data_IF_740140548276
#
_entry.id   IF_740140548276
#
_cell.length_a   1.000
_cell.length_b   1.000
_cell.length_c   1.000
_cell.angle_alpha   90.00
_cell.angle_beta   90.00
_cell.angle_gamma   90.00
#
_symmetry.space_group_name_H-M   'P 1'
#
loop_
_entity.id
_entity.type
_entity.pdbx_description
1 polymer ?
#
# COMPACT_ATOMS: atom_id res chain seq x y z
N UNK A 1 -24.14 48.73 -57.55
CA UNK A 1 -23.44 48.07 -56.65
C UNK A 1 -23.65 49.01 -54.97
N UNK A 2 -23.85 48.06 -54.25
CA UNK A 2 -23.87 48.14 -52.77
C UNK A 2 -23.44 46.78 -52.18
N UNK A 3 -22.44 46.69 -51.40
CA UNK A 3 -21.82 45.46 -51.26
C UNK A 3 -22.54 44.89 -49.86
N UNK A 4 -23.32 44.15 -49.59
CA UNK A 4 -23.60 42.95 -48.53
C UNK A 4 -21.81 42.60 -47.64
N UNK A 5 -21.87 43.46 -46.47
CA UNK A 5 -20.50 43.16 -46.03
C UNK A 5 -21.29 41.96 -44.84
N UNK A 6 -21.19 41.00 -45.38
CA UNK A 6 -21.47 39.82 -44.48
C UNK A 6 -20.08 39.57 -43.57
N UNK A 7 -20.13 39.90 -42.30
CA UNK A 7 -19.39 39.21 -41.21
C UNK A 7 -19.19 38.02 -40.60
N UNK A 8 -19.02 37.20 -40.90
CA UNK A 8 -18.82 36.13 -40.57
C UNK A 8 -17.92 35.99 -39.02
N UNK A 9 -18.93 35.72 -38.17
CA UNK A 9 -18.15 35.57 -36.53
C UNK A 9 -17.94 34.44 -36.45
N UNK A 10 -16.14 34.15 -36.86
CA UNK A 10 -15.96 32.54 -35.97
C UNK A 10 -16.21 32.44 -34.87
N UNK A 11 -16.79 31.53 -34.63
CA UNK A 11 -17.09 30.93 -33.51
C UNK A 11 -16.09 29.93 -33.33
N UNK A 12 -14.94 29.59 -32.72
CA UNK A 12 -14.12 29.34 -32.22
C UNK A 12 -15.03 28.10 -30.69
N UNK A 13 -14.50 27.07 -31.01
CA UNK A 13 -15.19 25.54 -30.15
C UNK A 13 -14.13 26.36 -28.96
N UNK A 14 -14.16 26.79 -27.81
CA UNK A 14 -13.93 26.65 -26.47
C UNK A 14 -13.98 25.78 -26.00
N UNK A 15 -13.20 25.16 -26.38
CA UNK A 15 -12.98 23.27 -25.44
C UNK A 15 -12.59 23.57 -24.06
N UNK A 16 -14.03 23.83 -23.57
CA UNK A 16 -13.92 23.43 -21.58
C UNK A 16 -13.36 22.78 -21.23
N UNK A 17 -11.83 22.33 -20.87
CA UNK A 17 -11.66 21.10 -20.41
C UNK A 17 -11.61 21.09 -19.16
N UNK A 18 -11.88 20.02 -18.64
CA UNK A 18 -13.19 19.96 -16.98
C UNK A 18 -11.89 19.57 -16.04
N UNK A 19 -11.00 20.43 -15.08
CA UNK A 19 -9.99 20.56 -14.87
C UNK A 19 -10.32 19.93 -13.24
N UNK A 20 -9.97 18.86 -12.53
CA UNK A 20 -10.25 18.89 -10.95
C UNK A 20 -9.19 20.06 -10.22
N UNK A 21 -10.05 20.02 -8.99
CA UNK A 21 -9.34 21.48 -8.22
C UNK A 21 -9.09 20.51 -6.89
N UNK A 22 -8.11 20.54 -6.52
CA UNK A 22 -8.17 20.00 -5.38
C UNK A 22 -7.69 21.12 -4.08
N UNK A 23 -8.48 21.30 -2.94
CA UNK A 23 -8.01 22.61 -2.04
C UNK A 23 -7.15 21.42 -0.82
N UNK A 24 -6.22 21.76 -0.74
CA UNK A 24 -5.52 21.13 1.03
C UNK A 24 -5.89 21.82 1.69
N UNK A 25 -6.49 20.61 2.84
CA UNK A 25 -6.79 21.67 4.47
C UNK A 25 -5.39 21.80 4.85
N UNK A 26 -5.38 22.73 5.72
CA UNK A 26 -4.27 23.05 6.37
C UNK A 26 -3.70 22.07 7.47
N UNK A 27 -4.42 21.60 8.48
CA UNK A 27 -4.46 20.50 9.49
C UNK A 27 -5.45 19.84 9.37
N UNK A 28 -5.08 18.35 9.64
CA UNK A 28 -6.35 17.23 9.69
C UNK A 28 -5.92 16.55 10.90
N UNK A 29 -6.84 16.22 11.64
CA UNK A 29 -6.80 14.86 13.11
C UNK A 29 -7.11 13.86 12.59
N UNK A 30 -6.90 13.13 12.39
CA UNK A 30 -7.25 11.13 12.35
C UNK A 30 -7.12 10.50 13.72
N UNK A 31 -8.37 9.38 13.85
CA UNK A 31 -8.43 8.28 14.71
C UNK A 31 -7.71 7.07 14.37
N UNK A 32 -7.53 7.19 12.77
CA UNK A 32 -7.02 5.99 11.62
C UNK A 32 -5.29 6.16 11.74
N UNK A 33 -4.21 5.49 11.79
CA UNK A 33 -3.36 5.61 10.74
C UNK A 33 -3.23 5.40 9.09
N UNK A 34 -4.42 4.76 8.69
CA UNK A 34 -4.29 4.97 7.03
C UNK A 34 -4.75 6.35 6.84
N UNK A 35 -3.78 6.97 5.96
CA UNK A 35 -4.55 8.27 5.00
C UNK A 35 -4.90 8.13 4.21
N UNK A 36 -6.18 8.67 3.97
CA UNK A 36 -6.98 8.95 2.41
C UNK A 36 -6.55 10.02 2.15
N UNK A 37 -6.29 10.56 0.48
CA UNK A 37 -6.55 11.51 -0.11
C UNK A 37 -7.77 12.44 0.22
N UNK A 38 -8.77 11.90 0.58
CA UNK A 38 -10.32 12.56 0.98
C UNK A 38 -10.06 13.35 2.44
N UNK A 39 -9.56 12.10 3.33
CA UNK A 39 -8.80 12.77 4.39
C UNK A 39 -8.12 14.57 4.46
N UNK A 40 -7.37 14.80 3.96
CA UNK A 40 -6.60 15.78 3.42
C UNK A 40 -6.82 16.96 2.98
N UNK A 41 -7.93 16.68 1.53
CA UNK A 41 -8.16 17.74 0.82
C UNK A 41 -9.58 17.60 0.29
N UNK A 42 -9.90 18.46 0.02
CA UNK A 42 -11.55 19.06 -0.52
C UNK A 42 -10.98 18.97 -2.12
N UNK A 43 -12.19 18.03 -2.78
CA UNK A 43 -12.63 17.88 -4.23
C UNK A 43 -13.49 18.77 -4.89
N UNK A 44 -13.15 19.24 -5.52
CA UNK A 44 -13.88 20.21 -6.63
C UNK A 44 -14.13 20.01 -8.28
N UNK A 45 -15.17 19.22 -8.65
CA UNK A 45 -14.99 18.72 -10.07
C UNK A 45 -15.95 17.46 -10.03
N UNK A 46 -16.22 17.37 -11.36
CA UNK A 46 -17.11 16.17 -11.66
C UNK A 46 -16.99 14.94 -10.67
N UNK A 47 -17.93 14.36 -9.97
CA UNK A 47 -18.16 13.71 -8.77
C UNK A 47 -18.46 12.13 -8.86
N UNK A 48 -17.49 11.20 -9.49
CA UNK A 48 -17.03 9.76 -9.94
C UNK A 48 -16.01 9.55 -9.80
N UNK A 49 -14.51 10.54 -9.17
CA UNK A 49 -13.75 10.51 -9.39
C UNK A 49 -12.37 9.66 -8.10
N UNK A 50 -12.40 7.94 -8.52
CA UNK A 50 -12.04 7.72 -7.43
C UNK A 50 -11.00 7.97 -6.43
N UNK A 51 -10.24 9.54 -6.18
CA UNK A 51 -9.28 10.23 -5.71
C UNK A 51 -9.56 9.95 -4.55
N UNK A 52 -10.98 9.89 -3.89
CA UNK A 52 -11.43 10.29 -2.08
C UNK A 52 -10.88 8.49 -1.82
N UNK A 53 -10.64 7.25 -2.63
CA UNK A 53 -10.30 5.85 -1.91
C UNK A 53 -8.60 6.06 -2.15
N UNK A 54 -8.25 6.55 -2.41
CA UNK A 54 -6.46 6.70 -2.34
C UNK A 54 -6.04 6.77 -1.54
N UNK A 55 -5.48 5.58 -1.52
CA UNK A 55 -4.57 5.56 -0.04
C UNK A 55 -3.51 6.40 -0.08
N UNK A 56 -2.46 6.78 0.85
CA UNK A 56 -1.68 7.77 0.82
C UNK A 56 -0.40 6.88 1.79
N UNK A 57 0.76 6.50 1.15
CA UNK A 57 1.84 5.70 1.65
C UNK A 57 2.52 6.43 2.90
N UNK A 58 2.94 5.68 3.87
CA UNK A 58 3.26 6.16 5.17
C UNK A 58 4.40 6.74 5.29
N UNK A 59 5.11 6.78 4.43
CA UNK A 59 6.73 7.41 4.15
C UNK A 59 6.33 9.22 3.69
N UNK A 60 5.13 9.07 2.88
CA UNK A 60 4.69 10.98 2.71
C UNK A 60 4.17 11.58 3.56
N UNK A 61 4.09 10.82 4.62
CA UNK A 61 3.50 11.71 6.38
C UNK A 61 4.46 11.69 7.35
N UNK A 62 5.52 10.56 7.23
CA UNK A 62 6.18 10.62 8.53
C UNK A 62 6.74 11.46 9.30
N UNK A 63 6.64 12.46 8.27
CA UNK A 63 7.75 14.02 9.34
C UNK A 63 6.18 14.73 9.93
N UNK A 64 4.99 14.24 9.67
CA UNK A 64 3.88 15.01 9.88
C UNK A 64 3.12 15.85 8.73
N UNK A 65 3.79 15.89 7.87
CA UNK A 65 3.63 17.07 6.87
C UNK A 65 2.89 16.07 5.46
N UNK A 66 2.41 16.37 4.50
CA UNK A 66 2.06 15.96 3.48
C UNK A 66 2.31 17.05 2.23
N UNK A 67 3.49 17.40 1.52
CA UNK A 67 3.33 18.24 0.36
C UNK A 67 2.75 18.81 -0.24
N UNK A 68 2.62 19.60 -1.44
CA UNK A 68 1.35 19.77 -2.40
C UNK A 68 2.69 19.04 -3.47
N UNK A 69 3.81 19.00 -3.09
CA UNK A 69 4.71 18.68 -4.88
C UNK A 69 4.77 17.42 -4.78
N UNK A 70 4.65 16.51 -3.17
CA UNK A 70 4.76 14.90 -3.39
C UNK A 70 3.38 14.56 -3.57
N UNK A 71 2.69 14.79 -2.91
CA UNK A 71 0.96 14.27 -3.33
C UNK A 71 0.76 14.96 -5.05
N UNK A 72 1.17 15.96 -5.56
CA UNK A 72 1.08 16.21 -6.98
C UNK A 72 2.05 15.04 -7.90
N UNK A 73 3.36 14.26 -7.34
CA UNK A 73 3.84 13.22 -8.11
C UNK A 73 3.26 12.27 -7.76
N UNK A 74 2.55 11.38 -6.61
CA UNK A 74 1.75 10.21 -6.16
C UNK A 74 0.50 10.77 -7.80
N UNK A 75 -0.36 11.79 -7.61
CA UNK A 75 -1.89 11.76 -7.95
C UNK A 75 -0.97 12.11 -9.69
N UNK A 76 0.09 12.29 -10.11
CA UNK A 76 -0.08 12.03 -11.64
C UNK A 76 0.06 10.82 -12.20
N UNK A 77 0.87 9.93 -11.49
CA UNK A 77 1.13 8.61 -11.25
C UNK A 77 0.00 7.75 -11.51
N UNK A 78 -1.44 8.38 -10.88
CA UNK A 78 -2.73 7.39 -10.43
C UNK A 78 -3.98 8.09 -11.28
N UNK A 79 -3.42 9.23 -11.54
CA UNK A 79 -5.09 9.96 -12.38
C UNK A 79 -4.70 10.19 -14.06
N UNK A 80 -5.63 10.26 -14.64
CA UNK A 80 -5.30 10.29 -16.32
C UNK A 80 -6.24 11.57 -16.09
N UNK A 81 -6.95 12.37 -15.27
CA UNK A 81 -7.24 13.45 -15.84
C UNK A 81 -6.33 14.62 -15.26
N UNK A 82 -6.85 15.75 -16.23
CA UNK A 82 -5.77 17.05 -15.40
C UNK A 82 -6.22 17.68 -13.83
N UNK A 83 -5.50 17.60 -13.41
CA UNK A 83 -5.85 18.75 -12.03
C UNK A 83 -4.93 19.47 -10.98
N UNK A 84 -4.85 20.39 -10.70
CA UNK A 84 -4.80 21.45 -9.82
C UNK A 84 -4.96 21.22 -8.57
N UNK A 85 -3.63 21.74 -7.72
CA UNK A 85 -3.55 21.74 -6.24
C UNK A 85 -3.77 23.09 -5.79
N UNK A 86 -4.33 23.17 -4.65
CA UNK A 86 -4.37 24.41 -3.97
C UNK A 86 -3.74 24.66 -2.62
N UNK A 87 -2.54 25.11 -1.97
CA UNK A 87 -2.20 25.19 -0.61
C UNK A 87 -0.90 24.56 -0.78
N UNK A 88 0.03 25.05 0.03
CA UNK A 88 1.01 24.32 -0.05
C UNK A 88 1.38 22.97 0.67
N UNK A 89 0.47 22.52 1.94
CA UNK A 89 0.62 21.11 2.44
C UNK A 89 -0.28 20.79 3.29
N UNK A 90 -0.26 20.06 4.46
CA UNK A 90 -1.59 19.55 5.14
C UNK A 90 -0.72 19.13 6.18
N UNK A 91 -0.49 19.30 7.48
CA UNK A 91 -0.26 19.13 8.51
C UNK A 91 -0.96 17.77 8.78
N UNK A 92 -0.69 16.48 9.18
CA UNK A 92 -1.01 15.40 9.65
C UNK A 92 -1.12 15.19 10.98
N UNK A 93 -1.88 15.29 11.77
CA UNK A 93 -1.88 15.04 13.27
C UNK A 93 -2.62 13.62 13.58
N UNK A 94 -2.28 12.68 13.88
CA UNK A 94 -3.02 11.06 14.87
C UNK A 94 -3.45 11.55 16.64
N UNK A 95 -5.17 11.31 16.48
CA UNK A 95 -5.14 11.56 18.03
C UNK A 95 -4.85 9.94 18.80
N UNK A 96 -3.60 10.21 19.42
CA UNK A 96 -3.19 9.35 20.37
C UNK A 96 -4.62 8.06 20.71
N UNK A 97 -5.13 7.63 20.48
CA UNK A 97 -6.14 6.70 20.58
C UNK A 97 -5.25 6.05 20.94
N UNK A 98 -4.77 4.97 22.26
CA UNK A 98 -4.13 3.58 23.23
C UNK A 98 -3.04 3.43 21.90
N UNK A 99 -2.01 3.43 21.52
CA UNK A 99 -0.63 3.09 21.48
C UNK A 99 -1.22 1.27 20.91
N UNK A 100 -1.70 1.17 19.97
CA UNK A 100 -1.42 0.45 18.78
C UNK A 100 -0.58 0.85 18.02
N UNK A 101 0.57 0.54 18.95
CA UNK A 101 2.41 0.49 17.76
C UNK A 101 1.62 -0.59 16.99
N UNK A 102 2.05 0.12 15.69
CA UNK A 102 1.90 -0.27 14.51
C UNK A 102 2.88 -1.68 15.26
N UNK A 103 2.25 -2.75 14.84
CA UNK A 103 2.85 -4.19 14.81
C UNK A 103 3.01 -4.14 13.61
N UNK A 104 4.63 -3.03 13.11
CA UNK A 104 5.68 -4.00 12.44
C UNK A 104 5.40 -5.35 13.06
N UNK A 105 4.64 -5.87 11.96
CA UNK A 105 5.23 -7.55 11.64
C UNK A 105 6.82 -7.50 11.61
N UNK A 106 7.12 -7.36 12.96
CA UNK A 106 8.32 -7.91 12.99
C UNK A 106 8.05 -9.71 12.92
N UNK A 107 8.55 -9.89 11.21
CA UNK A 107 8.45 -11.41 10.75
C UNK A 107 9.57 -11.11 11.70
N UNK A 108 9.73 -12.22 13.29
CA UNK A 108 10.15 -12.67 13.73
C UNK A 108 10.32 -14.35 12.98
N UNK A 109 11.35 -14.52 12.82
CA UNK A 109 11.25 -15.92 12.55
C UNK A 109 10.71 -16.59 13.48
N UNK A 110 10.10 -17.57 13.10
CA UNK A 110 9.17 -19.03 13.57
C UNK A 110 10.31 -19.82 14.31
N UNK A 111 11.67 -19.92 13.46
CA UNK A 111 12.79 -20.51 13.82
C UNK A 111 14.38 -19.81 13.12
N UNK A 112 15.24 -20.35 13.95
CA UNK A 112 16.25 -19.08 13.16
C UNK A 112 17.16 -20.47 12.21
N UNK A 113 17.98 -20.15 12.27
CA UNK A 113 19.33 -20.84 10.95
C UNK A 113 19.69 -21.26 12.48
N UNK A 114 19.95 -23.24 11.85
CA UNK A 114 20.18 -23.84 13.10
C UNK A 114 19.67 -24.19 14.39
N UNK A 115 18.64 -23.85 13.99
CA UNK A 115 17.45 -24.28 15.15
C UNK A 115 16.67 -25.85 15.20
N UNK A 116 16.77 -26.86 15.98
CA UNK A 116 16.23 -28.00 15.87
C UNK A 116 14.87 -28.25 15.80
N UNK A 117 14.18 -27.98 14.28
CA UNK A 117 13.14 -28.13 13.73
C UNK A 117 11.65 -29.15 13.80
N UNK A 118 10.75 -29.23 13.78
CA UNK A 118 9.57 -30.74 13.75
C UNK A 118 9.66 -30.60 12.05
N UNK A 119 9.56 -31.53 11.35
CA UNK A 119 8.90 -32.06 10.22
C UNK A 119 7.91 -32.71 10.40
N UNK A 120 6.86 -32.70 9.55
CA UNK A 120 5.71 -33.33 9.53
C UNK A 120 5.50 -33.27 7.69
N UNK A 121 5.36 -35.25 7.74
CA UNK A 121 5.41 -35.38 6.36
C UNK A 121 3.87 -36.21 6.43
N UNK A 122 3.57 -36.03 5.04
CA UNK A 122 1.89 -36.48 4.99
C UNK A 122 1.33 -36.78 3.79
N UNK A 123 1.15 -38.03 3.45
CA UNK A 123 1.37 -38.98 2.72
C UNK A 123 -0.44 -39.28 2.74
N UNK A 124 -1.27 -38.72 2.25
CA UNK A 124 -3.15 -39.39 2.34
C UNK A 124 -3.28 -39.28 4.11
N UNK A 125 -3.56 -40.43 4.49
CA UNK A 125 -4.19 -40.75 6.09
C UNK A 125 -2.44 -40.90 7.15
N UNK A 126 -1.58 -40.89 6.77
CA UNK A 126 -0.38 -41.24 7.09
C UNK A 126 0.38 -40.03 7.19
N UNK A 127 0.72 -39.70 9.02
CA UNK A 127 1.67 -38.51 9.32
C UNK A 127 2.50 -38.87 10.02
N UNK A 128 3.70 -38.14 9.66
CA UNK A 128 5.49 -39.06 10.09
C UNK A 128 6.01 -37.39 10.29
N UNK A 129 6.33 -37.46 11.74
CA UNK A 129 6.91 -36.91 12.66
C UNK A 129 8.12 -36.97 12.80
N UNK A 130 9.16 -36.06 12.34
CA UNK A 130 10.81 -35.97 12.90
C UNK A 130 11.16 -34.70 12.78
N UNK A 131 12.78 -34.92 13.96
CA UNK A 131 13.72 -33.98 13.77
C UNK A 131 14.43 -33.39 13.15
N UNK A 132 15.36 -31.97 12.72
CA UNK A 132 16.32 -31.47 11.61
C UNK A 132 16.41 -30.13 12.30
N UNK A 133 17.36 -29.93 11.10
CA UNK A 133 17.90 -28.64 11.61
C UNK A 133 18.22 -28.13 10.74
N UNK A 134 17.39 -26.49 11.13
CA UNK A 134 17.18 -25.23 9.96
C UNK A 134 18.57 -24.76 9.43
N UNK A 135 18.45 -24.70 7.87
CA UNK A 135 19.45 -24.37 6.96
C UNK A 135 19.70 -22.44 7.47
N UNK A 136 18.44 -22.13 7.17
CA UNK A 136 18.27 -20.63 7.06
C UNK A 136 16.77 -20.46 8.34
N UNK A 137 16.68 -19.03 8.34
CA UNK A 137 15.60 -18.67 9.19
C UNK A 137 14.55 -18.47 8.33
N UNK A 138 13.63 -18.76 9.38
CA UNK A 138 12.47 -19.51 8.74
C UNK A 138 10.90 -18.44 9.32
N UNK A 139 10.01 -18.03 7.89
CA UNK A 139 9.25 -16.90 8.42
C UNK A 139 7.53 -18.50 8.24
N UNK A 140 6.50 -17.54 8.87
CA UNK A 140 5.26 -18.31 9.00
C UNK A 140 4.74 -18.74 7.11
N UNK A 141 4.27 -19.53 6.91
CA UNK A 141 3.87 -19.89 5.41
C UNK A 141 5.05 -19.64 4.47
N UNK A 142 6.19 -19.78 4.29
CA UNK A 142 7.46 -19.22 3.56
C UNK A 142 7.61 -20.96 3.31
N UNK A 143 8.77 -21.54 2.29
CA UNK A 143 9.18 -22.68 2.25
C UNK A 143 10.68 -22.72 3.23
N UNK A 144 10.75 -23.54 4.07
CA UNK A 144 12.14 -23.93 4.87
C UNK A 144 12.83 -25.20 3.93
N UNK A 145 14.14 -25.27 4.50
CA UNK A 145 14.69 -26.41 4.07
C UNK A 145 15.69 -26.79 5.04
N UNK A 146 15.29 -28.15 5.53
CA UNK A 146 15.94 -28.91 6.97
C UNK A 146 17.09 -29.95 6.45
N UNK A 147 17.61 -30.11 6.99
CA UNK A 147 18.89 -31.20 7.11
C UNK A 147 18.30 -32.01 8.36
N UNK A 148 17.95 -33.57 8.11
CA UNK A 148 17.68 -34.25 9.18
C UNK A 148 19.31 -34.89 9.59
N UNK A 149 18.82 -35.60 10.39
CA UNK A 149 20.07 -36.47 10.51
C UNK A 149 20.85 -37.50 10.01
N UNK A 150 20.21 -37.81 8.83
CA UNK A 150 20.44 -38.53 8.18
C UNK A 150 21.82 -38.08 6.83
N UNK A 151 22.04 -36.58 7.05
CA UNK A 151 22.25 -35.57 5.90
C UNK A 151 21.44 -35.77 4.80
N UNK A 152 20.22 -35.98 4.56
CA UNK A 152 18.89 -35.76 3.66
C UNK A 152 18.62 -34.29 4.02
N UNK A 153 18.28 -33.17 3.28
CA UNK A 153 17.84 -32.11 3.17
C UNK A 153 16.10 -31.88 2.38
N UNK A 154 15.31 -31.71 2.98
CA UNK A 154 13.83 -32.08 3.33
C UNK A 154 13.34 -30.49 3.14
N UNK A 155 12.27 -30.21 2.15
CA UNK A 155 11.73 -29.06 1.94
C UNK A 155 10.16 -29.33 2.16
N UNK A 156 9.93 -27.88 2.82
CA UNK A 156 8.18 -28.05 3.01
C UNK A 156 8.20 -26.50 3.51
N UNK A 157 6.66 -26.23 3.68
CA UNK A 157 6.13 -24.67 4.03
C UNK A 157 6.30 -25.08 5.30
N UNK A 158 6.24 -23.65 5.87
CA UNK A 158 6.30 -23.54 7.43
C UNK A 158 4.86 -23.38 7.88
N UNK A 159 4.35 -24.02 9.03
CA UNK A 159 2.47 -24.04 8.71
C UNK A 159 2.85 -23.86 10.69
N UNK A 160 2.05 -23.50 11.70
CA UNK A 160 2.07 -23.71 12.88
C UNK A 160 3.64 -24.02 13.36
N UNK A 161 4.50 -23.48 13.17
CA UNK A 161 5.20 -23.98 13.72
C UNK A 161 6.64 -25.03 13.57
N UNK A 162 5.84 -25.72 12.38
CA UNK A 162 6.52 -26.89 11.98
C UNK A 162 6.41 -26.77 10.62
N UNK A 163 7.73 -27.48 9.81
CA UNK A 163 7.64 -27.61 8.33
C UNK A 163 7.21 -28.75 7.85
N UNK A 164 6.05 -28.86 7.11
CA UNK A 164 5.02 -29.32 6.32
C UNK A 164 5.73 -29.54 4.90
N UNK A 165 5.56 -30.87 4.97
CA UNK A 165 5.77 -31.81 3.59
C UNK A 165 4.82 -32.33 3.43
N UNK A 166 4.53 -32.43 2.04
CA UNK A 166 3.06 -33.62 1.74
C UNK A 166 3.27 -33.81 0.34
N UNK A 167 3.50 -35.01 0.27
CA UNK A 167 4.08 -36.62 -0.53
C UNK A 167 2.59 -36.74 -1.59
#
# INVERSE_FOLDING_TARGET
>A
MRGLFFTTFILLPLCAVAQLKLYLLPEVTLEKRAVLVSDILKVDGNSNNPIATIVIPEELYRDGIIDSSELRNMLSGLLSESFVIFGNGTRVLFKNTETIEPKSREFSPVFKKGDNVIIVVRKGDITIEMKGKALRDGFENEDAEVRVKSGKLIKGKISDGKVIVNL
#
